data_IF_502052170009
#
_entry.id   IF_502052170009
#
_cell.length_a   1.000
_cell.length_b   1.000
_cell.length_c   1.000
_cell.angle_alpha   90.00
_cell.angle_beta   90.00
_cell.angle_gamma   90.00
#
_symmetry.space_group_name_H-M   'P 1'
#
loop_
_entity.id
_entity.type
_entity.pdbx_description
1 polymer ?
#
# COMPACT_ATOMS: atom_id res chain seq x y z
N UNK A 1 2.82 3.82 24.72
CA UNK A 1 2.82 4.15 23.11
C UNK A 1 3.61 3.72 22.41
N UNK A 2 3.25 2.72 21.67
CA UNK A 2 4.63 1.79 20.55
C UNK A 2 4.93 2.79 19.26
N UNK A 3 6.23 2.91 19.43
CA UNK A 3 6.95 3.18 17.76
C UNK A 3 7.88 2.69 17.68
N UNK A 4 8.24 2.73 16.51
CA UNK A 4 9.70 2.11 15.75
C UNK A 4 10.93 3.15 16.82
N UNK A 5 11.62 2.68 17.18
CA UNK A 5 12.77 3.54 18.04
C UNK A 5 14.30 3.55 17.52
N UNK A 6 14.51 1.99 16.80
CA UNK A 6 15.86 2.34 16.01
C UNK A 6 15.67 1.06 15.02
N UNK A 7 16.61 1.33 13.79
CA UNK A 7 16.46 0.73 12.83
C UNK A 7 18.37 0.14 12.55
N UNK A 8 18.15 -0.76 12.10
CA UNK A 8 19.37 -1.07 11.14
C UNK A 8 19.53 -1.43 9.75
N UNK A 9 20.04 -1.05 8.63
CA UNK A 9 20.16 -1.77 7.50
C UNK A 9 21.18 -1.76 6.97
N UNK A 10 21.23 -3.15 6.61
CA UNK A 10 22.97 -3.52 6.04
C UNK A 10 22.18 -3.79 4.73
N UNK A 11 23.11 -3.66 3.64
CA UNK A 11 22.86 -4.37 2.18
C UNK A 11 21.83 -3.82 1.27
N UNK A 12 20.97 -3.03 1.94
CA UNK A 12 20.03 -2.38 0.79
C UNK A 12 20.25 -0.94 -0.10
N UNK A 13 20.23 -1.43 -1.41
CA UNK A 13 20.53 -0.58 -2.34
C UNK A 13 21.52 0.61 -1.70
N UNK A 14 21.66 1.90 -1.85
CA UNK A 14 22.71 2.65 -1.39
C UNK A 14 23.17 2.82 0.00
N UNK A 15 22.85 1.95 0.91
CA UNK A 15 22.65 1.34 2.30
C UNK A 15 24.27 0.47 2.28
N UNK A 16 24.72 0.54 2.43
CA UNK A 16 26.14 -0.57 2.97
C UNK A 16 25.81 -0.83 4.54
N UNK A 17 25.10 0.30 5.33
CA UNK A 17 25.53 -0.37 6.35
C UNK A 17 24.90 1.24 7.35
N UNK A 18 23.73 1.46 7.69
CA UNK A 18 23.70 2.51 8.20
C UNK A 18 22.46 2.02 9.60
N UNK A 19 22.57 2.92 10.50
CA UNK A 19 22.23 2.55 12.02
C UNK A 19 21.89 3.60 12.48
N UNK A 20 20.61 4.18 13.13
CA UNK A 20 20.15 5.16 13.73
C UNK A 20 18.82 5.18 14.50
N UNK A 21 18.64 6.04 15.45
CA UNK A 21 17.24 6.14 16.61
C UNK A 21 16.07 6.94 15.55
N UNK A 22 14.81 6.15 15.81
CA UNK A 22 13.98 6.69 14.96
C UNK A 22 12.95 6.91 16.10
N UNK A 23 13.00 8.96 15.86
CA UNK A 23 12.47 9.44 16.71
C UNK A 23 10.48 9.72 16.41
N UNK A 24 9.69 10.41 17.06
CA UNK A 24 8.24 10.77 16.60
C UNK A 24 8.28 11.47 15.24
N UNK A 25 9.54 12.41 15.53
CA UNK A 25 10.25 12.91 14.21
C UNK A 25 11.22 13.47 13.59
N UNK A 26 11.66 12.34 12.70
CA UNK A 26 13.07 12.18 12.37
C UNK A 26 12.79 12.54 10.74
N UNK A 27 13.73 14.17 11.02
CA UNK A 27 14.62 14.62 9.58
C UNK A 27 15.41 13.85 9.13
N UNK A 28 15.51 13.44 7.72
CA UNK A 28 16.62 13.09 7.14
C UNK A 28 17.49 13.92 6.15
N UNK A 29 18.82 14.29 6.17
CA UNK A 29 19.02 15.31 6.03
C UNK A 29 20.51 15.08 5.26
N UNK A 30 20.41 15.46 3.95
CA UNK A 30 21.77 14.87 2.82
C UNK A 30 21.31 15.56 1.58
N UNK A 31 22.47 15.02 0.77
CA UNK A 31 22.38 15.13 -0.82
C UNK A 31 21.88 14.13 -1.35
N UNK A 32 21.44 14.63 -2.79
CA UNK A 32 20.30 13.86 -3.51
C UNK A 32 21.10 12.31 -3.75
N UNK A 33 20.73 11.36 -3.66
CA UNK A 33 21.60 10.06 -3.94
C UNK A 33 22.15 9.68 -2.93
N UNK A 34 22.03 9.99 -1.62
CA UNK A 34 22.95 9.23 -0.23
C UNK A 34 22.32 8.22 -0.06
N UNK A 35 21.07 8.08 0.01
CA UNK A 35 20.21 6.72 0.50
C UNK A 35 19.28 6.88 1.16
N UNK A 36 18.66 8.62 1.41
CA UNK A 36 17.24 8.84 2.32
C UNK A 36 16.07 7.96 1.97
N UNK A 37 15.72 8.07 0.48
CA UNK A 37 14.54 7.41 0.12
C UNK A 37 15.06 5.90 0.31
N UNK A 38 15.99 5.12 0.52
CA UNK A 38 16.42 4.24 0.72
C UNK A 38 16.34 3.56 2.38
N UNK A 39 16.43 4.25 2.90
CA UNK A 39 16.21 4.71 4.89
C UNK A 39 14.41 4.28 4.94
N UNK A 40 13.63 4.99 4.26
CA UNK A 40 12.08 5.12 4.05
C UNK A 40 11.62 4.29 3.68
N UNK A 41 12.26 3.32 2.55
CA UNK A 41 11.62 2.13 1.67
C UNK A 41 12.43 1.20 2.68
N UNK A 42 12.88 0.93 3.55
CA UNK A 42 13.68 -0.02 4.81
C UNK A 42 12.61 0.16 5.63
N UNK A 43 12.09 1.14 6.39
CA UNK A 43 11.34 1.44 7.56
C UNK A 43 9.93 1.09 7.41
N UNK A 44 8.93 1.18 5.83
CA UNK A 44 8.11 0.06 5.30
C UNK A 44 8.30 -1.05 5.05
N UNK A 45 9.57 -1.48 4.39
CA UNK A 45 9.89 -3.37 4.17
C UNK A 45 9.96 -4.04 5.51
N UNK A 46 10.70 -3.28 6.80
CA UNK A 46 10.65 -4.72 7.81
C UNK A 46 9.17 -4.51 8.77
N UNK A 47 8.61 -3.89 8.21
CA UNK A 47 7.22 -3.42 8.66
C UNK A 47 6.02 -4.89 7.33
N UNK A 48 6.24 -4.67 6.59
CA UNK A 48 5.45 -5.36 5.44
C UNK A 48 6.54 -5.96 4.33
N UNK A 49 7.64 -7.01 4.79
CA UNK A 49 8.21 -7.52 3.43
C UNK A 49 7.10 -7.67 2.56
N UNK A 50 8.63 -7.65 0.99
CA UNK A 50 8.13 -7.51 -0.14
C UNK A 50 9.22 -8.07 -1.16
N UNK A 51 8.96 -8.87 -2.08
CA UNK A 51 9.78 -9.42 -2.72
C UNK A 51 11.10 -8.35 -3.13
N UNK A 52 12.62 -8.43 -2.89
CA UNK A 52 13.58 -7.39 -3.66
C UNK A 52 13.74 -7.93 -5.10
N UNK A 53 14.60 -7.05 -5.57
CA UNK A 53 14.96 -7.52 -6.92
C UNK A 53 16.34 -7.37 -7.15
N UNK A 54 17.25 -7.75 -8.17
CA UNK A 54 18.45 -7.74 -7.67
C UNK A 54 19.24 -6.70 -7.80
N UNK A 55 18.41 -5.34 -8.35
CA UNK A 55 18.82 -3.95 -8.22
C UNK A 55 18.97 -3.41 -6.58
N UNK A 56 18.16 -4.17 -5.58
CA UNK A 56 17.76 -3.84 -3.97
C UNK A 56 18.90 -4.28 -3.57
N UNK A 57 20.29 -4.99 -4.11
CA UNK A 57 20.89 -5.74 -3.39
C UNK A 57 22.14 -4.63 -3.45
N UNK A 58 22.57 -4.27 -2.45
CA UNK A 58 24.22 -3.26 -2.61
C UNK A 58 25.64 -4.24 -2.69
N UNK A 59 25.42 -5.57 -3.06
CA UNK A 59 26.23 -5.80 -3.55
C UNK A 59 25.92 -7.49 -3.70
N UNK A 60 25.97 -8.15 -5.12
CA UNK A 60 25.58 -9.49 -5.36
C UNK A 60 25.94 -10.88 -4.24
N UNK A 61 25.30 -11.64 -3.87
CA UNK A 61 25.31 -12.72 -3.44
C UNK A 61 25.59 -12.13 -1.85
N UNK A 62 25.48 -10.68 -1.10
CA UNK A 62 25.25 -10.64 -0.05
C UNK A 62 23.95 -10.45 0.87
N UNK A 63 23.53 -11.05 1.92
CA UNK A 63 22.20 -10.61 2.01
C UNK A 63 21.83 -8.80 2.39
N UNK A 64 20.52 -9.16 2.08
CA UNK A 64 20.00 -7.47 2.58
C UNK A 64 19.52 -7.63 4.27
N UNK A 65 19.48 -6.85 5.30
CA UNK A 65 19.16 -7.25 6.72
C UNK A 65 18.67 -6.06 6.87
N UNK A 66 17.23 -5.96 7.25
CA UNK A 66 16.79 -4.77 7.87
C UNK A 66 16.17 -5.30 9.38
N UNK A 67 16.90 -4.42 10.29
CA UNK A 67 16.55 -4.82 11.89
C UNK A 67 15.81 -3.42 12.62
N UNK A 68 14.79 -3.64 13.09
CA UNK A 68 13.90 -2.80 14.23
C UNK A 68 13.52 -3.01 15.13
N UNK A 69 13.65 -2.17 16.22
CA UNK A 69 13.51 -2.10 17.18
C UNK A 69 12.13 -1.14 17.58
N UNK A 70 11.08 -1.89 18.31
CA UNK A 70 9.64 -1.19 18.39
C UNK A 70 9.98 -1.28 20.23
N UNK A 71 9.61 0.26 20.75
CA UNK A 71 9.46 0.42 21.54
C UNK A 71 7.82 0.76 22.53
N UNK A 72 7.65 0.84 23.94
CA UNK A 72 7.02 0.86 24.53
C UNK A 72 5.51 -0.12 24.22
N UNK A 73 6.26 -0.92 24.22
CA UNK A 73 5.11 -1.93 24.13
C UNK A 73 4.75 -2.51 25.23
N UNK A 74 3.58 -2.14 25.53
CA UNK A 74 2.73 -2.65 26.97
C UNK A 74 1.76 -3.52 27.19
N UNK A 75 1.34 -4.47 28.02
CA UNK A 75 0.34 -5.29 28.61
C UNK A 75 -1.36 -4.53 27.68
N UNK A 76 -1.39 -3.33 27.94
CA UNK A 76 -2.59 -2.89 27.21
C UNK A 76 -2.69 -2.61 25.99
N UNK A 77 -1.61 -2.11 25.39
CA UNK A 77 -1.51 -2.37 24.00
C UNK A 77 -1.56 -3.91 23.65
N UNK A 78 -1.02 -5.06 24.00
CA UNK A 78 -1.41 -5.83 23.81
C UNK A 78 -2.47 -6.78 23.84
N UNK A 79 -2.98 -6.50 24.93
CA UNK A 79 -4.94 -6.45 24.98
C UNK A 79 -5.33 -5.94 23.40
N UNK A 80 -5.14 -4.94 23.08
CA UNK A 80 -5.31 -4.46 21.72
C UNK A 80 -5.33 -5.18 20.58
N UNK A 81 -4.63 -6.24 20.35
CA UNK A 81 -4.92 -7.68 19.30
C UNK A 81 -6.30 -8.30 19.86
N UNK A 82 -6.55 -8.18 18.99
CA UNK A 82 -8.29 -9.08 18.40
C UNK A 82 -8.08 -10.69 18.99
N UNK A 83 -7.24 -11.26 18.71
CA UNK A 83 -7.21 -12.78 18.99
C UNK A 83 -6.05 -12.92 20.12
N UNK A 84 -6.90 -14.01 21.16
CA UNK A 84 -6.06 -14.20 22.40
C UNK A 84 -4.91 -15.36 21.98
N UNK A 85 -4.99 -16.02 20.50
CA UNK A 85 -3.55 -16.67 20.48
C UNK A 85 -2.76 -16.11 19.37
N UNK A 86 -2.75 -14.35 19.41
CA UNK A 86 -2.10 -13.91 18.50
C UNK A 86 -1.03 -13.24 19.90
N UNK A 87 -2.09 -12.40 21.09
CA UNK A 87 -1.36 -12.30 22.01
C UNK A 87 -0.22 -13.22 22.43
N UNK A 88 -0.70 -14.33 22.81
CA UNK A 88 0.00 -15.17 23.33
C UNK A 88 1.20 -15.49 22.80
N UNK A 89 1.44 -15.74 21.22
CA UNK A 89 2.46 -15.63 20.21
C UNK A 89 3.49 -14.44 20.33
N UNK A 90 2.92 -13.40 21.11
CA UNK A 90 3.79 -12.16 20.89
C UNK A 90 4.38 -11.61 22.32
N UNK A 91 3.58 -11.82 23.47
CA UNK A 91 4.10 -11.56 24.47
C UNK A 91 5.59 -12.27 24.98
N UNK A 92 5.66 -12.96 24.90
CA UNK A 92 7.15 -13.75 25.12
C UNK A 92 8.42 -12.57 24.37
N UNK A 93 8.20 -12.02 23.46
CA UNK A 93 9.30 -11.31 22.61
C UNK A 93 8.93 -9.51 23.13
N UNK A 94 8.23 -9.61 24.17
CA UNK A 94 7.77 -7.99 24.29
C UNK A 94 7.98 -7.74 25.88
N UNK A 95 8.77 -9.04 26.74
CA UNK A 95 8.91 -8.66 28.10
C UNK A 95 9.37 -7.41 28.46
N UNK A 96 10.10 -6.99 28.18
CA UNK A 96 11.11 -5.71 28.35
C UNK A 96 10.53 -4.46 27.87
N UNK A 97 9.03 -4.55 27.56
CA UNK A 97 8.43 -3.35 26.94
C UNK A 97 8.97 -2.40 25.44
N UNK A 98 10.15 -3.06 24.70
CA UNK A 98 10.23 -3.78 23.66
C UNK A 98 10.20 -4.99 22.44
N UNK A 99 10.49 -4.85 21.65
CA UNK A 99 10.33 -6.05 20.82
C UNK A 99 11.56 -5.48 19.15
N UNK A 100 12.36 -6.78 19.19
CA UNK A 100 12.91 -6.62 18.59
C UNK A 100 12.92 -7.60 17.00
N UNK A 101 12.23 -7.04 15.67
CA UNK A 101 12.40 -7.54 14.45
C UNK A 101 13.33 -7.29 13.26
N UNK A 102 13.39 -8.28 12.51
CA UNK A 102 14.23 -8.54 11.87
C UNK A 102 14.26 -9.42 10.03
N UNK A 103 14.23 -8.57 9.21
CA UNK A 103 13.65 -9.28 7.96
C UNK A 103 15.09 -9.34 7.25
N UNK A 104 15.41 -10.85 6.88
CA UNK A 104 16.51 -11.04 5.97
C UNK A 104 16.40 -11.70 4.62
N UNK A 105 17.05 -11.12 3.20
CA UNK A 105 16.61 -11.71 2.00
C UNK A 105 17.98 -11.71 2.05
N UNK A 106 17.71 -13.30 1.18
CA UNK A 106 19.19 -13.82 1.35
C UNK A 106 19.45 -14.04 -0.50
N UNK A 107 18.50 -13.59 -1.81
CA UNK A 107 18.18 -13.76 -2.89
C UNK A 107 17.06 -12.69 -3.20
N UNK A 108 16.91 -12.43 -4.67
CA UNK A 108 15.85 -11.62 -5.19
C UNK A 108 14.56 -12.76 -5.23
N UNK A 109 13.57 -12.05 -5.20
CA UNK A 109 12.37 -12.44 -5.29
C UNK A 109 12.06 -13.19 -3.61
N UNK A 110 10.85 -13.54 -3.90
CA UNK A 110 10.02 -13.85 -2.16
C UNK A 110 10.56 -14.71 -1.37
N UNK A 111 11.05 -16.01 -2.24
CA UNK A 111 11.53 -17.01 -1.57
C UNK A 111 12.59 -16.73 -0.67
N UNK A 112 13.75 -15.62 -0.81
CA UNK A 112 14.83 -15.14 -0.30
C UNK A 112 14.71 -14.52 1.26
N UNK A 113 13.43 -14.45 1.82
CA UNK A 113 12.49 -13.59 2.59
C UNK A 113 12.20 -14.51 3.83
N UNK A 114 13.48 -13.90 4.95
CA UNK A 114 12.97 -14.46 6.22
C UNK A 114 12.89 -13.49 7.20
N UNK A 115 11.25 -13.76 8.27
CA UNK A 115 10.92 -12.82 8.80
C UNK A 115 11.79 -13.35 10.32
N UNK A 116 12.17 -12.49 11.33
CA UNK A 116 12.74 -13.53 12.57
C UNK A 116 12.57 -12.34 13.99
N UNK A 117 12.60 -12.59 14.64
CA UNK A 117 12.26 -11.96 16.27
C UNK A 117 13.45 -12.49 17.08
N UNK A 118 13.86 -11.27 17.62
CA UNK A 118 14.77 -11.29 18.56
C UNK A 118 14.17 -12.27 20.13
N UNK A 119 14.65 -13.40 20.28
CA UNK A 119 14.30 -14.50 21.35
C UNK A 119 15.16 -14.01 22.46
N UNK A 120 14.60 -12.90 23.38
CA UNK A 120 15.30 -12.01 24.67
C UNK A 120 16.18 -13.54 25.81
N UNK A 121 15.33 -15.11 25.56
CA UNK A 121 15.27 -16.06 26.39
C UNK A 121 16.66 -16.82 25.94
N UNK A 122 16.80 -17.06 24.42
CA UNK A 122 18.07 -17.74 24.13
C UNK A 122 19.48 -16.90 24.33
N UNK A 123 19.18 -15.45 24.79
CA UNK A 123 20.07 -14.44 24.74
C UNK A 123 21.66 -14.68 25.54
N UNK A 124 22.43 -14.72 25.59
CA UNK A 124 23.57 -15.42 26.65
C UNK A 124 24.59 -14.30 26.82
N UNK A 125 24.16 -13.12 26.26
CA UNK A 125 24.84 -11.65 26.55
C UNK A 125 26.22 -11.72 25.04
N UNK A 126 26.46 -12.25 24.35
CA UNK A 126 27.53 -12.73 23.37
C UNK A 126 26.95 -12.81 22.52
N UNK A 127 26.63 -11.58 21.50
CA UNK A 127 26.38 -11.38 20.07
C UNK A 127 24.46 -11.84 19.61
N UNK A 128 24.24 -11.22 19.01
CA UNK A 128 22.72 -10.72 18.73
C UNK A 128 22.20 -12.19 17.26
N UNK A 129 23.39 -12.56 16.66
CA UNK A 129 22.84 -13.80 15.50
C UNK A 129 22.26 -14.65 16.34
N UNK A 130 22.87 -15.18 17.42
CA UNK A 130 22.73 -16.37 18.25
C UNK A 130 20.97 -16.02 18.75
N UNK A 131 20.35 -15.32 19.18
CA UNK A 131 19.05 -14.44 19.90
C UNK A 131 18.17 -14.94 18.88
N UNK A 132 18.53 -14.78 17.68
CA UNK A 132 16.93 -14.72 16.28
C UNK A 132 16.95 -16.12 15.98
N UNK A 133 14.99 -16.04 15.98
CA UNK A 133 14.53 -17.50 15.74
C UNK A 133 13.67 -16.56 14.03
N UNK A 134 13.49 -17.16 13.30
CA UNK A 134 12.69 -17.52 12.29
C UNK A 134 10.97 -17.33 13.45
N UNK A 135 9.84 -15.90 12.97
CA UNK A 135 8.61 -16.04 13.67
C UNK A 135 7.99 -17.01 13.73
N UNK A 136 7.47 -17.65 15.09
CA UNK A 136 6.46 -18.42 15.21
C UNK A 136 5.28 -18.65 14.67
N UNK A 137 4.38 -20.01 14.42
CA UNK A 137 3.00 -19.19 14.34
C UNK A 137 2.22 -18.17 14.91
N UNK A 138 1.36 -17.78 13.94
CA UNK A 138 0.67 -16.68 14.56
C UNK A 138 1.47 -15.15 15.41
N UNK A 139 2.98 -15.35 15.51
CA UNK A 139 3.41 -13.94 15.35
C UNK A 139 3.52 -12.92 14.01
N UNK A 140 3.31 -13.64 13.02
CA UNK A 140 3.18 -12.63 11.94
C UNK A 140 1.70 -11.67 12.01
N UNK A 141 0.60 -12.16 12.38
CA UNK A 141 -0.34 -11.91 12.25
C UNK A 141 -0.52 -10.94 13.52
N UNK A 142 0.25 -11.09 14.92
CA UNK A 142 -0.05 -10.18 15.81
C UNK A 142 0.83 -9.03 15.60
N UNK A 143 2.20 -9.24 14.94
CA UNK A 143 3.09 -8.16 14.48
C UNK A 143 1.86 -6.98 13.88
N UNK A 144 1.57 -7.82 12.46
CA UNK A 144 0.65 -6.92 11.69
C UNK A 144 -0.62 -6.37 12.37
N UNK A 145 -1.06 -6.69 13.70
CA UNK A 145 -2.01 -6.10 14.72
C UNK A 145 -1.29 -4.75 15.10
N UNK A 146 -0.34 -5.39 15.54
CA UNK A 146 0.66 -4.34 16.58
C UNK A 146 1.47 -2.96 15.58
N UNK A 147 2.04 -3.58 14.89
CA UNK A 147 2.71 -2.42 14.11
C UNK A 147 1.80 -1.27 13.02
N UNK A 148 2.65 -0.09 13.02
CA UNK A 148 1.76 0.73 11.89
C UNK A 148 1.64 0.64 10.76
N UNK A 149 1.17 1.00 10.00
CA UNK A 149 1.11 0.67 8.99
C UNK A 149 1.97 1.93 8.44
N UNK A 150 2.72 1.77 7.36
CA UNK A 150 3.59 2.60 6.64
C UNK A 150 2.92 2.75 5.37
N UNK A 151 2.71 4.63 5.84
CA UNK A 151 2.10 5.36 4.70
C UNK A 151 3.25 6.22 4.08
N UNK A 152 3.82 5.58 2.92
CA UNK A 152 4.63 6.19 2.09
C UNK A 152 4.36 7.42 0.96
N UNK A 153 5.01 8.69 1.15
CA UNK A 153 4.62 9.60 0.00
C UNK A 153 5.98 9.97 -0.22
N UNK A 154 5.64 9.18 -2.01
CA UNK A 154 7.48 9.29 -2.85
C UNK A 154 7.33 10.42 -3.18
N UNK A 155 8.56 11.43 -3.57
CA UNK A 155 8.78 12.09 -4.43
C UNK A 155 8.23 12.32 -5.96
N UNK A 156 7.35 13.05 -5.95
CA UNK A 156 6.26 12.94 -7.06
C UNK A 156 6.79 13.58 -8.59
N UNK A 157 7.24 12.56 -9.31
CA UNK A 157 7.77 12.42 -10.74
C UNK A 157 6.12 13.43 -11.57
N UNK A 158 4.78 13.49 -11.31
CA UNK A 158 3.80 14.09 -11.94
C UNK A 158 2.73 13.76 -11.19
N UNK A 159 2.40 14.64 -10.54
CA UNK A 159 1.18 15.25 -9.25
C UNK A 159 -0.50 15.25 -10.39
N UNK A 160 -0.06 15.99 -11.31
CA UNK A 160 -1.50 16.13 -12.43
C UNK A 160 -1.92 14.81 -13.32
N UNK A 161 -0.84 13.35 -13.25
CA UNK A 161 -1.18 12.54 -14.04
C UNK A 161 -1.64 11.69 -12.80
N UNK A 162 -1.20 11.55 -11.40
CA UNK A 162 -1.77 11.01 -10.07
C UNK A 162 -3.37 11.03 -9.37
N UNK A 163 -3.50 12.30 -9.71
CA UNK A 163 -4.60 12.78 -8.58
C UNK A 163 -5.46 13.10 -9.86
N UNK A 164 -5.29 13.11 -11.32
CA UNK A 164 -6.49 13.44 -12.47
C UNK A 164 -6.67 12.21 -13.00
N UNK A 165 -6.22 10.46 -12.47
CA UNK A 165 -6.80 9.55 -12.70
C UNK A 165 -6.33 8.75 -12.04
N UNK A 166 -7.25 8.12 -11.56
CA UNK A 166 -7.46 6.86 -10.32
C UNK A 166 -5.98 5.85 -10.35
N UNK A 167 -5.14 5.87 -10.62
CA UNK A 167 -3.80 4.88 -11.17
C UNK A 167 -3.41 4.02 -10.01
N UNK A 168 -3.08 2.65 -10.40
CA UNK A 168 -2.37 1.93 -9.14
C UNK A 168 -1.14 2.01 -8.75
N UNK A 169 -1.78 2.52 -7.17
CA UNK A 169 -0.69 2.85 -6.37
C UNK A 169 -1.35 4.58 -5.59
N UNK A 170 -2.25 5.46 -6.51
CA UNK A 170 -2.19 6.66 -5.92
C UNK A 170 -2.60 6.80 -5.11
N UNK A 171 -2.97 8.06 -4.20
CA UNK A 171 -3.53 8.57 -3.35
C UNK A 171 -5.18 8.27 -3.20
N UNK A 172 -5.39 9.11 -4.45
CA UNK A 172 -6.68 8.92 -4.57
C UNK A 172 -7.39 7.60 -5.08
N UNK A 173 -6.96 6.65 -5.66
CA UNK A 173 -7.41 5.23 -5.98
C UNK A 173 -7.72 4.45 -3.85
N UNK A 174 -6.61 4.88 -3.52
CA UNK A 174 -6.72 4.40 -2.10
C UNK A 174 -7.67 4.64 -1.39
N UNK A 175 -8.26 6.08 -1.71
CA UNK A 175 -9.23 6.84 -0.55
C UNK A 175 -10.82 6.40 -1.34
N UNK A 176 -10.42 6.23 -2.78
CA UNK A 176 -11.79 5.62 -3.57
C UNK A 176 -11.88 3.88 -3.48
N UNK A 177 -11.17 3.20 -3.34
CA UNK A 177 -10.84 1.93 -2.66
C UNK A 177 -11.68 1.48 -1.39
N UNK A 178 -11.45 2.59 -0.54
CA UNK A 178 -11.66 2.80 0.93
C UNK A 178 -13.27 2.83 1.03
N UNK A 179 -13.79 4.03 -0.23
CA UNK A 179 -15.00 4.71 0.03
C UNK A 179 -15.95 3.63 -0.68
N UNK A 180 -15.77 2.79 -1.80
CA UNK A 180 -16.29 2.26 -2.62
C UNK A 180 -17.22 0.83 -2.29
N UNK A 181 -16.25 0.16 -1.32
CA UNK A 181 -17.22 -0.97 -0.62
C UNK A 181 -18.54 -0.13 0.50
N UNK A 182 -18.33 0.44 1.27
CA UNK A 182 -19.66 1.06 1.85
C UNK A 182 -20.28 1.22 0.55
N UNK A 183 -20.00 2.04 -0.07
CA UNK A 183 -21.31 2.29 -1.15
C UNK A 183 -21.74 1.35 -1.91
N UNK A 184 -20.92 0.69 -2.38
CA UNK A 184 -21.47 -0.90 -3.35
C UNK A 184 -22.31 -1.51 -2.23
N UNK A 185 -22.30 -1.73 -0.76
CA UNK A 185 -22.91 -2.39 0.47
C UNK A 185 -24.13 -1.31 0.18
N UNK A 186 -24.43 -0.52 0.36
CA UNK A 186 -25.15 0.53 0.73
C UNK A 186 -26.22 0.83 -0.25
N UNK A 187 -25.94 0.51 -1.93
CA UNK A 187 -26.61 0.73 -2.87
C UNK A 187 -26.53 -0.59 -3.43
N UNK A 188 -27.28 -1.86 -3.49
CA UNK A 188 -27.45 -2.92 -4.31
C UNK A 188 -28.25 -2.81 -5.30
N UNK A 189 -28.72 -1.62 -5.92
CA UNK A 189 -29.15 -0.90 -7.40
C UNK A 189 -28.11 -0.91 -8.11
N UNK A 190 -27.14 -0.50 -7.42
CA UNK A 190 -26.11 -0.51 -8.08
C UNK A 190 -25.26 -2.03 -9.14
N UNK A 191 -25.40 -3.00 -8.67
CA UNK A 191 -24.98 -4.09 -9.03
C UNK A 191 -26.02 -4.54 -10.01
N UNK A 192 -27.10 -4.45 -9.43
CA UNK A 192 -28.39 -4.65 -10.45
C UNK A 192 -28.06 -4.00 -11.71
N UNK A 193 -28.07 -3.07 -11.60
CA UNK A 193 -27.73 -2.19 -13.43
C UNK A 193 -26.57 -2.64 -14.07
N UNK A 194 -25.43 -2.87 -13.09
CA UNK A 194 -24.72 -3.13 -14.15
C UNK A 194 -24.52 -4.39 -14.70
N UNK A 195 -25.41 -5.29 -13.90
CA UNK A 195 -26.01 -6.38 -14.49
C UNK A 195 -26.91 -6.29 -15.89
N UNK A 196 -27.78 -5.59 -15.55
CA UNK A 196 -28.50 -5.28 -16.85
C UNK A 196 -27.64 -4.51 -17.99
N UNK A 197 -26.60 -3.78 -17.68
CA UNK A 197 -25.89 -2.88 -18.71
C UNK A 197 -24.88 -4.41 -19.13
N UNK A 198 -24.84 -5.52 -18.53
CA UNK A 198 -24.04 -6.76 -19.04
C UNK A 198 -24.97 -7.43 -20.17
N UNK A 199 -26.25 -7.64 -19.78
CA UNK A 199 -26.97 -8.71 -20.49
C UNK A 199 -27.27 -8.08 -21.40
N UNK A 200 -27.43 -6.73 -21.82
CA UNK A 200 -27.59 -5.94 -23.04
C UNK A 200 -26.39 -5.87 -24.12
N UNK A 201 -25.49 -5.56 -23.68
CA UNK A 201 -24.04 -5.31 -24.36
C UNK A 201 -23.36 -6.60 -25.03
N UNK A 202 -23.15 -7.41 -23.46
CA UNK A 202 -21.88 -8.47 -24.02
C UNK A 202 -22.51 -10.09 -25.07
N UNK A 203 -21.60 -10.24 -25.44
CA UNK A 203 -22.38 -11.14 -26.23
C UNK A 203 -23.25 -12.40 -25.49
N UNK A 204 -22.95 -12.90 -24.32
CA UNK A 204 -23.61 -13.42 -23.45
C UNK A 204 -24.71 -13.08 -22.99
N UNK A 205 -25.22 -12.10 -22.80
CA UNK A 205 -25.70 -11.34 -22.55
C UNK A 205 -27.28 -11.95 -22.95
N UNK A 206 -27.84 -12.00 -21.63
CA UNK A 206 -29.39 -12.90 -21.96
C UNK A 206 -30.59 -12.01 -22.60
N UNK A 207 -30.25 -10.55 -22.60
CA UNK A 207 -31.16 -9.46 -23.38
C UNK A 207 -29.91 -8.82 -24.44
N UNK A 208 -29.37 -8.93 -24.70
CA UNK A 208 -28.10 -8.66 -25.74
C UNK A 208 -28.93 -7.79 -26.55
N UNK A 209 -28.78 -6.36 -27.19
CA UNK A 209 -29.24 -5.62 -27.92
C UNK A 209 -29.40 -5.97 -29.22
N UNK A 210 -31.14 -5.74 -29.77
CA UNK A 210 -31.18 -6.17 -31.05
C UNK A 210 -30.20 -5.76 -32.42
N UNK A 211 -29.84 -4.10 -31.65
CA UNK A 211 -28.80 -3.78 -32.83
C UNK A 211 -27.60 -4.61 -32.81
N UNK A 212 -27.17 -4.52 -31.80
CA UNK A 212 -25.54 -5.53 -31.85
C UNK A 212 -25.66 -6.97 -32.58
N UNK A 213 -26.80 -7.67 -32.19
CA UNK A 213 -26.96 -8.89 -33.67
C UNK A 213 -27.57 -8.80 -35.05
N UNK A 214 -28.23 -7.71 -34.86
CA UNK A 214 -28.25 -7.32 -36.67
C UNK A 214 -26.67 -7.18 -37.09
N UNK A 215 -25.62 -6.07 -36.37
CA UNK A 215 -24.31 -5.95 -36.32
C UNK A 215 -23.50 -6.86 -36.80
N UNK A 216 -23.70 -7.91 -36.07
CA UNK A 216 -22.66 -9.27 -35.87
C UNK A 216 -23.21 -10.15 -37.17
N UNK A 217 -24.55 -9.66 -37.80
CA UNK A 217 -25.18 -10.68 -38.61
C UNK A 217 -24.94 -9.89 -39.93
N UNK A 218 -24.79 -8.42 -40.04
CA UNK A 218 -23.92 -7.74 -41.26
C UNK A 218 -22.61 -7.89 -41.31
N UNK A 219 -21.76 -8.05 -40.39
CA UNK A 219 -20.49 -8.35 -40.46
C UNK A 219 -19.90 -9.68 -41.02
N UNK A 220 -20.64 -10.27 -39.76
CA UNK A 220 -20.74 -11.91 -40.62
C UNK A 220 -20.69 -12.30 -42.31
N UNK A 221 -21.99 -11.79 -42.83
CA UNK A 221 -22.32 -11.75 -43.84
C UNK A 221 -21.77 -11.29 -44.88
N UNK A 222 -20.76 -9.93 -44.38
CA UNK A 222 -19.76 -9.65 -45.17
C UNK A 222 -18.35 -10.56 -45.14
N UNK A 223 -18.17 -10.80 -43.92
CA UNK A 223 -16.98 -11.46 -44.33
C UNK A 223 -17.15 -13.09 -44.67
N UNK A 224 -18.07 -13.64 -44.90
CA UNK A 224 -17.73 -14.74 -45.52
C UNK A 224 -17.87 -14.46 -47.32
N UNK A 225 -17.94 -13.66 -47.87
CA UNK A 225 -17.25 -13.20 -48.90
C UNK A 225 -15.58 -13.45 -49.08
N UNK A 226 -14.69 -13.17 -48.08
CA UNK A 226 -13.77 -13.14 -48.16
C UNK A 226 -13.04 -14.49 -47.29
N UNK A 227 -13.72 -15.23 -46.33
CA UNK A 227 -13.79 -16.17 -45.31
C UNK A 227 -14.55 -16.87 -45.13
N UNK A 228 -15.08 -17.89 -45.64
CA UNK A 228 -16.21 -18.79 -45.55
C UNK A 228 -15.88 -19.82 -44.32
N UNK A 229 -17.07 -19.81 -43.40
CA UNK A 229 -16.66 -20.31 -42.02
C UNK A 229 -16.85 -19.62 -40.91
N UNK A 230 -16.18 -18.40 -41.01
CA UNK A 230 -16.01 -17.13 -39.71
C UNK A 230 -17.05 -16.56 -39.41
N UNK A 231 -17.59 -16.49 -38.01
CA UNK A 231 -18.50 -15.45 -37.45
C UNK A 231 -17.45 -13.56 -37.02
N UNK A 232 -18.66 -12.98 -36.91
CA UNK A 232 -17.87 -12.21 -36.02
C UNK A 232 -19.23 -11.56 -35.20
N UNK A 233 -18.47 -11.35 -33.96
CA UNK A 233 -19.41 -11.17 -32.82
C UNK A 233 -19.02 -9.71 -31.57
N UNK A 234 -19.41 -8.57 -31.79
CA UNK A 234 -19.10 -7.67 -31.38
C UNK A 234 -19.03 -7.61 -29.37
N UNK A 235 -18.22 -8.12 -29.04
CA UNK A 235 -18.21 -8.04 -27.60
C UNK A 235 -17.98 -6.58 -27.05
N UNK A 236 -18.67 -6.16 -26.00
CA UNK A 236 -18.47 -4.98 -25.57
C UNK A 236 -18.14 -5.37 -23.72
N UNK A 237 -17.02 -5.48 -22.68
CA UNK A 237 -17.08 -5.70 -21.97
C UNK A 237 -17.64 -4.60 -21.12
N UNK A 238 -18.50 -5.26 -20.56
CA UNK A 238 -18.87 -4.43 -18.99
C UNK A 238 -18.04 -3.68 -18.38
N UNK A 239 -17.89 -2.91 -18.19
CA UNK A 239 -17.08 -2.21 -16.85
C UNK A 239 -17.55 -2.82 -15.26
N UNK A 240 -17.35 -2.91 -14.39
CA UNK A 240 -17.05 -3.44 -13.03
C UNK A 240 -17.65 -1.91 -12.36
N UNK A 241 -18.36 -1.86 -11.34
CA UNK A 241 -18.41 -0.90 -10.91
C UNK A 241 -17.35 -0.36 -10.31
N UNK A 242 -16.03 -0.76 -9.89
CA UNK A 242 -14.68 -0.12 -9.46
C UNK A 242 -14.23 0.51 -10.66
N UNK A 243 -14.36 0.36 -11.86
CA UNK A 243 -13.58 0.84 -13.42
C UNK A 243 -14.20 2.56 -13.48
N UNK A 244 -15.59 2.38 -12.89
CA UNK A 244 -16.36 3.84 -12.55
C UNK A 244 -15.44 4.72 -11.86
N UNK A 245 -15.10 4.60 -10.73
CA UNK A 245 -14.37 5.01 -9.63
C UNK A 245 -12.79 4.89 -10.24
N UNK A 246 -12.28 4.54 -10.92
CA UNK A 246 -11.21 4.79 -11.48
C UNK A 246 -11.29 6.05 -12.88
N UNK A 247 -12.16 6.55 -13.62
CA UNK A 247 -12.49 7.58 -14.38
C UNK A 247 -13.04 8.64 -12.91
N UNK A 248 -13.23 8.60 -11.88
CA UNK A 248 -13.39 9.41 -10.84
C UNK A 248 -12.02 11.06 -11.08
N UNK A 249 -12.53 11.98 -10.89
CA UNK A 249 -12.02 13.34 -10.64
C UNK A 249 -12.34 13.95 -9.76
N UNK A 250 -11.19 14.46 -9.29
CA UNK A 250 -11.04 15.47 -7.88
C UNK A 250 -11.82 17.02 -8.49
N UNK A 251 -12.64 17.19 -7.75
CA UNK A 251 -13.16 18.52 -8.31
C UNK A 251 -12.56 19.40 -6.48
N UNK A 252 -12.30 20.48 -6.91
CA UNK A 252 -12.38 21.79 -5.58
C UNK A 252 -12.89 23.03 -5.74
N UNK A 253 -13.50 22.98 -4.81
CA UNK A 253 -14.54 24.48 -4.93
C UNK A 253 -13.61 25.39 -3.82
N UNK A 254 -13.66 26.68 -4.31
CA UNK A 254 -13.49 27.36 -3.63
C UNK A 254 -14.19 28.14 -2.63
N UNK A 255 -14.49 28.21 -1.42
CA UNK A 255 -15.45 28.24 -0.49
C UNK A 255 -15.82 29.67 -0.48
N UNK A 256 -14.65 30.58 -1.00
CA UNK A 256 -14.78 32.00 -0.79
C UNK A 256 -15.80 32.62 -2.12
N UNK A 257 -15.22 32.19 -3.32
CA UNK A 257 -15.58 32.33 -4.23
C UNK A 257 -16.85 31.83 -5.22
N UNK A 258 -16.69 30.52 -4.66
CA UNK A 258 -17.86 29.78 -5.42
C UNK A 258 -17.32 28.29 -6.64
N UNK A 259 -16.17 29.25 -6.99
CA UNK A 259 -15.34 28.55 -8.12
C UNK A 259 -14.97 27.30 -8.21
N UNK A 260 -15.67 26.58 -8.93
CA UNK A 260 -14.88 25.16 -8.90
C UNK A 260 -14.21 24.88 -10.25
N UNK A 261 -12.50 24.34 -9.78
CA UNK A 261 -11.45 23.33 -10.74
C UNK A 261 -11.68 22.06 -10.65
N UNK A 262 -11.23 21.84 -11.48
CA UNK A 262 -10.37 20.43 -11.61
C UNK A 262 -8.67 20.27 -10.70
N UNK A 263 -8.92 19.38 -10.27
CA UNK A 263 -7.62 19.28 -9.00
C UNK A 263 -6.17 19.90 -10.54
N UNK A 264 -6.10 19.63 -11.75
CA UNK A 264 -5.04 19.71 -12.71
C UNK A 264 -5.02 21.32 -12.83
N UNK A 265 -6.40 21.50 -12.85
CA UNK A 265 -6.31 23.11 -12.93
C UNK A 265 -5.53 24.42 -11.62
N UNK A 266 -5.02 23.73 -11.09
CA UNK A 266 -4.47 23.99 -9.09
C UNK A 266 -3.04 24.46 -9.52
N UNK A 267 -2.48 25.67 -8.99
CA UNK A 267 -1.27 25.40 -8.74
C UNK A 267 -0.53 24.59 -8.13
N UNK A 268 0.91 23.89 -8.57
CA UNK A 268 1.32 22.93 -7.28
C UNK A 268 1.12 23.14 -6.20
N UNK A 269 1.20 24.19 -5.28
CA UNK A 269 1.65 24.18 -4.39
C UNK A 269 0.13 24.46 -4.05
N UNK A 270 -1.12 24.07 -4.14
CA UNK A 270 -2.53 24.06 -3.92
C UNK A 270 -2.54 22.23 -3.94
N UNK A 271 -2.25 22.26 -4.98
CA UNK A 271 -2.22 20.48 -5.09
C UNK A 271 -1.47 19.37 -4.61
N UNK A 272 0.07 19.96 -4.00
CA UNK A 272 0.19 19.19 -2.74
C UNK A 272 -0.51 19.23 -1.44
N UNK A 273 -1.03 20.62 -1.21
CA UNK A 273 -1.88 20.92 -0.07
C UNK A 273 -2.55 20.21 0.06
N UNK A 274 -3.34 19.93 -0.92
CA UNK A 274 -4.72 18.63 -0.92
C UNK A 274 -4.32 17.43 -1.20
N UNK A 275 -3.30 17.09 -1.50
CA UNK A 275 -2.71 15.60 -1.63
C UNK A 275 -2.30 15.60 0.11
N UNK A 276 -1.53 16.45 0.98
CA UNK A 276 -1.29 15.87 2.18
C UNK A 276 -2.50 15.88 2.72
N UNK A 277 -3.26 17.06 2.62
CA UNK A 277 -4.76 16.48 3.40
C UNK A 277 -6.01 15.29 2.87
N UNK A 278 -5.62 15.16 2.05
CA UNK A 278 -6.30 13.81 1.48
C UNK A 278 -5.54 12.61 2.39
N UNK A 279 -4.59 12.28 1.91
CA UNK A 279 -3.14 11.20 2.75
C UNK A 279 -3.21 11.34 4.52
N UNK A 280 -3.71 12.64 5.21
CA UNK A 280 -4.06 12.41 6.36
C UNK A 280 -5.46 12.12 6.63
N UNK A 281 -5.97 12.54 5.70
CA UNK A 281 -7.48 11.90 5.78
C UNK A 281 -7.82 10.55 5.45
N UNK A 282 -7.39 10.17 4.60
CA UNK A 282 -7.04 8.45 4.65
C UNK A 282 -6.55 7.76 5.97
N UNK A 283 -5.30 8.57 6.45
CA UNK A 283 -4.85 7.98 7.35
C UNK A 283 -5.59 7.74 8.50
N UNK A 284 -6.73 8.63 8.59
CA UNK A 284 -7.98 9.37 9.68
C UNK A 284 -8.76 8.09 9.26
N UNK A 285 -9.25 7.62 8.13
CA UNK A 285 -9.91 7.10 8.05
C UNK A 285 -9.99 5.43 8.22
N UNK A 286 -8.68 4.88 7.86
CA UNK A 286 -8.18 3.50 8.27
C UNK A 286 -7.95 3.13 9.61
N UNK A 287 -7.90 4.53 10.15
CA UNK A 287 -7.73 3.93 11.94
C UNK A 287 -9.36 3.77 12.09
N UNK A 288 -10.58 3.86 11.79
CA UNK A 288 -11.72 3.83 12.66
C UNK A 288 -12.10 1.53 12.54
N UNK A 289 -11.20 1.11 10.88
CA UNK A 289 -11.24 -0.09 10.95
C UNK A 289 -10.77 -1.26 11.87
N UNK A 290 -9.48 -0.36 12.26
CA UNK A 290 -8.04 -1.15 12.95
C UNK A 290 -8.54 -1.12 14.41
N UNK A 291 -7.88 -1.99 15.29
CA UNK A 291 -7.91 -1.38 16.67
C UNK A 291 -7.11 0.02 17.49
N UNK A 292 -7.31 0.47 17.98
CA UNK A 292 -6.54 2.03 18.64
C UNK A 292 -5.27 1.49 19.27
N UNK A 293 -4.72 0.42 18.66
CA UNK A 293 -3.08 0.18 18.83
C UNK A 293 -2.55 0.40 17.80
N UNK A 294 -3.26 -0.12 16.57
CA UNK A 294 -2.32 0.33 15.31
C UNK A 294 -2.16 2.40 14.98
N UNK A 295 -0.69 2.29 14.86
CA UNK A 295 0.18 3.68 15.04
C UNK A 295 0.18 3.62 13.19
N UNK A 296 0.83 4.67 12.81
CA UNK A 296 0.82 5.21 11.49
C UNK A 296 2.26 5.63 11.46
N UNK A 297 2.73 5.23 10.85
CA UNK A 297 4.04 5.47 9.99
C UNK A 297 3.74 6.36 9.17
N UNK A 298 4.33 7.73 8.64
CA UNK A 298 4.24 8.78 8.17
C UNK A 298 5.73 8.96 7.20
N UNK A 299 5.94 8.29 6.31
CA UNK A 299 7.19 8.14 5.13
C UNK A 299 7.47 9.17 4.33
N UNK A 300 7.69 10.32 3.77
CA UNK A 300 7.57 11.78 3.54
C UNK A 300 9.32 11.71 2.74
N UNK A 301 9.21 11.51 1.56
CA UNK A 301 10.48 11.79 0.41
C UNK A 301 9.96 12.96 -0.10
N UNK A 302 11.07 14.12 -0.30
CA UNK A 302 11.83 15.16 -0.46
C UNK A 302 10.19 16.28 -0.07
N UNK A 303 10.15 16.24 1.85
CA UNK A 303 9.21 17.35 1.81
C UNK A 303 9.39 18.59 1.19
N UNK A 304 10.73 19.23 1.39
CA UNK A 304 10.30 20.39 0.72
C UNK A 304 10.01 20.59 -0.60
N UNK A 305 9.50 19.93 -1.41
CA UNK A 305 9.28 19.97 -2.63
C UNK A 305 7.55 20.53 -1.98
N UNK A 306 6.83 20.02 -0.61
CA UNK A 306 5.36 20.39 -0.57
C UNK A 306 5.23 22.06 0.40
N UNK A 307 6.64 22.75 0.17
CA UNK A 307 6.66 23.57 1.27
C UNK A 307 7.02 25.15 0.56
N UNK A 308 6.57 25.14 -1.05
CA UNK A 308 6.42 26.27 -1.95
C UNK A 308 5.30 27.12 -2.21
#
# INVERSE_FOLDING_TARGET
>A
MHKIGYIDIVGLRACRHVAMPVEAFTPLVGQNNVGKSTILFALAWVLKPSALESSDFAKAGEPVVVTARIDGITEEILKLIPEAKHQAAIAPFCKTGSMWIRVVCTAPGARGINCEVFDVEKYSGEGLPQAWRAYPTGLPQAVSALLPDALQIDAMEDLGEDLGKAKAGSTLKSLLDLIMGPIVEAHAELATAMETVQNILSTEGKSRSGHLKTFDQGATQALADFFPGLAIELGLQTVEVKEFFKAGSLNVTDVETGDRRTFDQLGSGSQRAIQMALIRHLADLKTGEKPAAARRLLLIDEPELYLH
#
